data_IF_143265371214
#
_entry.id   IF_143265371214
#
_cell.length_a   1.000
_cell.length_b   1.000
_cell.length_c   1.000
_cell.angle_alpha   90.00
_cell.angle_beta   90.00
_cell.angle_gamma   90.00
#
_symmetry.space_group_name_H-M   'P 1'
#
loop_
_entity.id
_entity.type
_entity.pdbx_description
1 polymer ?
#
# COMPACT_ATOMS: atom_id res chain seq x y z
N UNK A 1 -77.04 13.04 23.22
CA UNK A 1 -77.31 12.64 21.84
C UNK A 1 -75.52 13.05 21.42
N UNK A 2 -74.69 12.74 21.54
CA UNK A 2 -74.22 11.04 21.38
C UNK A 2 -73.42 11.39 19.48
N UNK A 3 -71.89 12.07 20.05
CA UNK A 3 -70.31 12.09 19.22
C UNK A 3 -70.90 10.79 18.45
N UNK A 4 -71.07 10.60 17.13
CA UNK A 4 -70.66 9.43 16.57
C UNK A 4 -70.92 9.68 14.76
N UNK A 5 -70.15 10.24 14.47
CA UNK A 5 -70.15 10.09 12.63
C UNK A 5 -68.80 11.01 12.46
N UNK A 6 -67.53 10.51 12.80
CA UNK A 6 -66.35 10.80 12.13
C UNK A 6 -65.57 10.02 12.58
N UNK A 7 -65.54 8.42 12.50
CA UNK A 7 -64.81 7.19 12.42
C UNK A 7 -65.04 6.58 11.41
N UNK A 8 -64.73 6.30 10.33
CA UNK A 8 -64.65 5.35 9.37
C UNK A 8 -64.05 5.65 7.95
N UNK A 9 -62.16 6.13 8.23
CA UNK A 9 -61.65 6.03 7.78
C UNK A 9 -59.80 6.20 8.19
N UNK A 10 -60.03 5.40 9.83
CA UNK A 10 -58.74 5.29 10.29
C UNK A 10 -58.85 3.15 10.73
N UNK A 11 -59.78 2.46 10.16
CA UNK A 11 -59.61 1.11 10.83
C UNK A 11 -58.83 0.44 10.03
N UNK A 12 -58.32 0.47 8.69
CA UNK A 12 -57.66 -0.10 7.82
C UNK A 12 -56.05 -0.04 7.30
N UNK A 13 -55.34 0.54 8.06
CA UNK A 13 -54.09 0.49 8.36
C UNK A 13 -53.66 0.09 9.71
N UNK A 14 -54.47 -0.89 10.66
CA UNK A 14 -53.65 -1.82 11.43
C UNK A 14 -53.62 -3.24 10.76
N UNK A 15 -52.97 -3.35 10.16
CA UNK A 15 -52.59 -4.36 9.05
C UNK A 15 -51.60 -4.30 8.36
N UNK A 16 -50.21 -3.89 8.72
CA UNK A 16 -49.34 -4.10 8.00
C UNK A 16 -48.10 -3.11 9.45
N UNK A 17 -48.46 -3.77 10.23
CA UNK A 17 -47.12 -3.38 11.55
C UNK A 17 -45.87 -4.18 10.92
N UNK A 18 -45.21 -3.99 10.15
CA UNK A 18 -43.87 -4.12 10.07
C UNK A 18 -42.96 -3.17 10.38
N UNK A 19 -42.69 -3.22 11.60
CA UNK A 19 -41.37 -2.78 12.28
C UNK A 19 -40.54 -3.39 12.41
N UNK A 20 -40.01 -2.36 10.80
CA UNK A 20 -38.64 -3.06 10.71
C UNK A 20 -37.46 -2.92 11.89
N UNK A 21 -37.62 -3.95 12.50
CA UNK A 21 -36.49 -4.19 13.33
C UNK A 21 -35.61 -3.86 12.74
N UNK A 22 -34.40 -2.78 13.62
CA UNK A 22 -33.12 -2.42 13.09
C UNK A 22 -32.90 -4.21 12.67
N UNK A 23 -31.82 -3.97 11.40
CA UNK A 23 -30.56 -5.09 11.03
C UNK A 23 -30.10 -5.51 12.51
N UNK A 24 -30.48 -7.02 12.88
CA UNK A 24 -30.01 -7.23 13.79
C UNK A 24 -28.53 -6.87 13.81
N UNK A 25 -28.06 -5.63 14.67
CA UNK A 25 -26.57 -5.41 14.71
C UNK A 25 -25.67 -6.58 15.73
N UNK A 26 -25.42 -7.24 14.69
CA UNK A 26 -25.09 -8.43 15.69
C UNK A 26 -23.82 -7.95 15.62
N UNK A 27 -23.17 -7.62 17.12
CA UNK A 27 -22.36 -7.21 17.77
C UNK A 27 -20.69 -8.04 17.05
N UNK A 28 -19.96 -7.88 15.91
CA UNK A 28 -18.81 -8.02 15.58
C UNK A 28 -18.24 -8.93 16.90
N UNK A 29 -18.12 -10.14 16.95
CA UNK A 29 -16.85 -10.59 17.95
C UNK A 29 -15.76 -11.12 17.30
N UNK A 30 -14.57 -10.92 18.40
CA UNK A 30 -13.44 -11.12 17.96
C UNK A 30 -13.48 -12.20 17.43
N UNK A 31 -12.37 -12.50 16.55
CA UNK A 31 -12.49 -14.19 15.68
C UNK A 31 -13.57 -14.12 14.23
N UNK A 32 -15.05 -13.81 14.80
CA UNK A 32 -16.00 -13.52 13.35
C UNK A 32 -15.35 -13.08 12.03
N UNK A 33 -16.12 -13.84 11.05
CA UNK A 33 -16.02 -13.67 9.78
C UNK A 33 -16.26 -12.39 9.68
N UNK A 34 -15.54 -11.49 8.58
CA UNK A 34 -16.19 -10.34 8.14
C UNK A 34 -15.91 -9.81 6.95
N UNK A 35 -16.74 -9.39 5.90
CA UNK A 35 -16.44 -9.13 4.65
C UNK A 35 -16.65 -7.37 4.91
N UNK A 36 -15.64 -7.04 4.33
CA UNK A 36 -15.13 -5.61 3.73
C UNK A 36 -15.23 -5.16 2.48
N UNK A 37 -15.75 -4.30 1.44
CA UNK A 37 -15.26 -3.88 0.42
C UNK A 37 -14.25 -2.85 0.25
N UNK A 38 -12.80 -3.11 -0.23
CA UNK A 38 -11.94 -2.21 -0.01
C UNK A 38 -11.57 -1.54 -1.40
N UNK A 39 -10.85 -0.58 -1.63
CA UNK A 39 -10.98 0.21 -2.64
C UNK A 39 -9.62 0.75 -2.60
N UNK A 40 -8.78 0.61 -3.81
CA UNK A 40 -7.40 1.34 -3.84
C UNK A 40 -7.43 2.34 -4.96
N UNK A 41 -6.66 3.17 -5.16
CA UNK A 41 -6.31 4.39 -6.36
C UNK A 41 -5.03 4.45 -6.70
N UNK A 42 -5.08 4.11 -7.91
CA UNK A 42 -3.84 4.13 -8.92
C UNK A 42 -3.80 5.70 -9.15
N UNK A 43 -3.29 6.49 -8.71
CA UNK A 43 -3.28 7.84 -9.10
C UNK A 43 -1.99 9.00 -9.56
N UNK A 44 -2.18 9.48 -10.43
CA UNK A 44 -0.86 10.78 -10.81
C UNK A 44 -1.49 11.93 -10.52
N UNK A 45 -0.60 12.40 -9.38
CA UNK A 45 -1.06 13.81 -8.68
C UNK A 45 -1.08 14.62 -9.60
N UNK A 46 -1.51 15.82 -9.72
CA UNK A 46 -1.52 16.97 -10.04
C UNK A 46 -0.45 17.87 -9.39
N UNK A 47 0.92 18.38 -10.24
CA UNK A 47 2.06 19.10 -9.93
C UNK A 47 2.28 20.26 -10.88
N UNK A 48 1.42 20.60 -11.67
CA UNK A 48 1.02 21.70 -12.38
C UNK A 48 1.32 23.28 -11.83
N UNK A 49 2.20 24.18 -11.84
CA UNK A 49 2.25 25.15 -11.29
C UNK A 49 0.64 26.38 -10.45
N UNK A 50 0.44 26.25 -9.56
CA UNK A 50 -0.93 27.29 -9.37
C UNK A 50 -0.44 28.56 -8.67
N UNK A 51 -1.32 29.18 -9.35
CA UNK A 51 -1.20 30.91 -8.65
C UNK A 51 -1.23 30.96 -7.19
N UNK A 52 -1.39 29.86 -6.54
CA UNK A 52 -1.29 29.80 -5.34
C UNK A 52 -0.05 28.89 -4.61
N UNK A 53 0.59 28.03 -5.51
CA UNK A 53 1.45 27.84 -5.34
C UNK A 53 1.58 26.34 -4.86
N UNK A 54 2.37 25.92 -3.68
CA UNK A 54 2.56 24.36 -3.50
C UNK A 54 0.92 24.17 -2.43
N UNK A 55 0.19 25.19 -1.90
CA UNK A 55 -0.65 25.07 -1.68
C UNK A 55 -1.98 24.70 -2.29
N UNK A 56 -1.96 25.52 -3.72
CA UNK A 56 -2.66 25.47 -4.73
C UNK A 56 -2.76 24.05 -5.36
N UNK A 57 -1.29 23.08 -5.51
CA UNK A 57 -0.96 22.00 -5.79
C UNK A 57 -2.04 21.04 -4.82
N UNK A 58 -1.33 21.10 -3.08
CA UNK A 58 -1.86 20.56 -2.23
C UNK A 58 -3.58 20.01 -2.82
N UNK A 59 -4.21 21.64 -2.26
CA UNK A 59 -5.54 21.36 -2.61
C UNK A 59 -6.14 20.84 -3.84
N UNK A 60 -5.70 21.37 -5.00
CA UNK A 60 -6.32 20.44 -6.39
C UNK A 60 -6.19 19.10 -6.36
N UNK A 61 -5.40 18.59 -5.69
CA UNK A 61 -5.06 17.06 -5.65
C UNK A 61 -5.97 16.63 -4.54
N UNK A 62 -6.30 17.22 -3.19
CA UNK A 62 -7.45 16.89 -2.55
C UNK A 62 -8.87 17.24 -2.95
N UNK A 63 -9.19 17.78 -3.88
CA UNK A 63 -10.23 17.92 -4.38
C UNK A 63 -10.39 17.05 -5.73
N UNK A 64 -9.32 17.16 -6.33
CA UNK A 64 -9.68 15.25 -7.49
C UNK A 64 -9.84 14.06 -6.50
N UNK A 65 -8.82 14.05 -5.22
CA UNK A 65 -9.13 12.65 -4.39
C UNK A 65 -10.28 12.67 -3.79
N UNK A 66 -11.42 13.97 -3.49
CA UNK A 66 -12.49 13.48 -2.70
C UNK A 66 -13.16 13.04 -4.00
N UNK A 67 -13.27 13.39 -5.26
CA UNK A 67 -13.86 12.57 -5.77
C UNK A 67 -13.75 11.36 -6.33
N UNK A 68 -13.04 11.03 -6.02
CA UNK A 68 -12.24 8.92 -6.38
C UNK A 68 -13.40 8.50 -4.59
N UNK A 69 -12.99 9.50 -3.43
CA UNK A 69 -13.48 9.04 -2.53
C UNK A 69 -15.33 8.73 -2.85
N UNK A 70 -15.87 9.86 -3.45
CA UNK A 70 -17.29 9.58 -4.11
C UNK A 70 -17.29 8.53 -4.97
N UNK A 71 -16.59 8.15 -5.40
CA UNK A 71 -16.76 7.35 -6.64
C UNK A 71 -16.97 5.84 -5.76
N UNK A 72 -15.75 5.87 -5.24
CA UNK A 72 -15.74 4.25 -4.50
C UNK A 72 -16.87 4.34 -3.39
N UNK A 73 -17.11 5.28 -3.08
CA UNK A 73 -18.46 5.01 -1.77
C UNK A 73 -19.54 4.28 -3.22
N UNK A 74 -19.87 5.28 -3.92
CA UNK A 74 -20.62 4.75 -4.94
C UNK A 74 -20.59 3.37 -5.83
N UNK A 75 -19.65 2.77 -5.57
CA UNK A 75 -19.28 1.53 -5.75
C UNK A 75 -19.27 0.44 -4.58
N UNK A 76 -19.83 0.66 -3.51
CA UNK A 76 -19.95 0.23 -2.33
C UNK A 76 -19.04 0.08 -1.37
N UNK A 77 -17.94 0.74 -1.37
CA UNK A 77 -16.56 1.22 -0.60
C UNK A 77 -16.51 1.04 0.50
N UNK A 78 -15.84 0.58 2.13
CA UNK A 78 -15.60 0.57 3.57
C UNK A 78 -14.75 1.44 3.67
N UNK A 79 -13.29 1.58 2.75
CA UNK A 79 -12.31 1.88 2.68
C UNK A 79 -11.85 2.13 1.38
N UNK A 80 -10.74 3.61 1.23
CA UNK A 80 -10.21 3.66 0.39
C UNK A 80 -8.79 4.09 0.81
N UNK A 81 -7.95 3.54 0.15
CA UNK A 81 -6.42 3.60 0.30
C UNK A 81 -5.92 4.65 -0.92
N UNK A 82 -5.00 5.94 -0.71
CA UNK A 82 -4.62 6.75 -1.71
C UNK A 82 -3.15 6.44 -1.98
N UNK A 83 -2.55 6.53 -2.63
CA UNK A 83 -1.23 6.35 -2.80
C UNK A 83 -0.41 7.59 -2.27
N UNK A 84 0.96 6.96 -1.62
CA UNK A 84 1.95 7.89 -1.82
C UNK A 84 2.27 9.33 -2.54
N UNK A 85 2.48 10.49 -1.53
CA UNK A 85 2.55 11.52 -2.43
C UNK A 85 1.36 11.85 -3.53
N UNK A 86 0.19 11.43 -3.04
CA UNK A 86 -0.94 11.92 -3.93
C UNK A 86 -1.30 13.42 -3.25
N UNK A 87 -1.25 13.70 -2.36
CA UNK A 87 -1.46 14.94 -1.65
C UNK A 87 -0.65 16.65 -2.27
N UNK A 88 0.77 15.95 -1.92
CA UNK A 88 1.70 17.24 -1.97
C UNK A 88 2.27 16.66 -3.36
N UNK A 89 2.40 15.54 -4.35
CA UNK A 89 2.97 15.22 -5.71
C UNK A 89 4.51 14.76 -5.15
N UNK A 90 5.03 14.34 -6.33
CA UNK A 90 6.77 14.07 -6.06
C UNK A 90 7.52 15.08 -6.52
N UNK A 91 6.89 16.13 -6.86
CA UNK A 91 7.55 17.10 -7.66
C UNK A 91 7.56 18.57 -6.79
N UNK A 92 8.39 18.10 -5.43
CA UNK A 92 8.16 19.59 -4.53
C UNK A 92 9.70 19.94 -4.96
N UNK A 93 9.58 21.60 -4.52
CA UNK A 93 11.15 22.68 -4.38
C UNK A 93 11.36 22.41 -3.05
N UNK A 94 13.02 22.90 -2.46
CA UNK A 94 13.61 22.92 -1.57
C UNK A 94 13.08 23.41 -0.24
N UNK A 95 12.36 24.51 -0.65
CA UNK A 95 11.26 24.89 0.39
C UNK A 95 9.92 23.92 0.29
N UNK A 96 9.61 22.87 1.20
CA UNK A 96 8.95 21.91 1.08
C UNK A 96 7.43 22.63 1.92
N UNK A 97 7.93 23.44 2.93
CA UNK A 97 6.84 23.74 3.90
C UNK A 97 5.08 24.47 2.89
N UNK A 98 5.11 24.72 1.87
CA UNK A 98 4.03 24.85 1.04
C UNK A 98 3.30 23.84 0.83
N UNK A 99 3.72 22.54 0.33
CA UNK A 99 2.96 21.87 0.41
C UNK A 99 2.71 20.45 1.29
N UNK A 100 2.92 20.68 2.38
CA UNK A 100 2.75 20.80 4.09
C UNK A 100 1.36 20.70 4.13
N UNK A 101 1.30 19.57 5.46
CA UNK A 101 0.11 19.58 5.93
C UNK A 101 0.04 19.26 7.46
N UNK A 102 -0.46 19.91 8.60
CA UNK A 102 -0.37 20.07 9.93
C UNK A 102 -1.43 18.92 9.83
N UNK A 103 -0.81 17.90 10.90
CA UNK A 103 -1.74 16.45 11.18
C UNK A 103 -2.20 16.53 12.79
N UNK A 104 -3.15 16.52 13.28
CA UNK A 104 -3.78 16.50 14.55
C UNK A 104 -3.31 14.85 15.12
N UNK A 105 -2.76 15.14 16.51
CA UNK A 105 -2.31 13.77 17.30
C UNK A 105 -4.18 13.28 16.88
N UNK A 106 -3.76 11.67 16.56
CA UNK A 106 -5.24 10.77 16.70
C UNK A 106 -5.98 10.93 17.89
N UNK A 107 -5.19 11.02 19.22
CA UNK A 107 -5.63 11.19 20.57
C UNK A 107 -6.32 12.54 20.91
N UNK A 108 -6.38 13.16 20.09
CA UNK A 108 -7.52 14.74 19.97
C UNK A 108 -8.70 14.44 19.37
N UNK A 109 -9.29 13.10 18.43
CA UNK A 109 -10.33 12.70 17.59
C UNK A 109 -10.83 14.05 17.16
N UNK A 110 -9.68 14.88 16.57
CA UNK A 110 -10.21 15.87 15.84
C UNK A 110 -11.16 15.73 13.97
N UNK A 111 -12.18 16.28 13.91
CA UNK A 111 -12.87 16.35 12.87
C UNK A 111 -12.07 17.65 11.81
N UNK A 112 -11.33 17.87 11.56
CA UNK A 112 -10.73 18.85 10.32
C UNK A 112 -12.30 19.40 9.72
N UNK A 113 -12.97 18.89 9.34
CA UNK A 113 -14.40 18.86 8.35
C UNK A 113 -15.21 19.99 8.70
N UNK A 114 -14.97 20.05 10.30
CA UNK A 114 -15.87 20.77 10.73
C UNK A 114 -15.22 22.35 11.67
N UNK A 115 -14.02 21.90 11.37
CA UNK A 115 -13.22 23.60 11.72
C UNK A 115 -13.21 24.43 10.66
N UNK A 116 -13.36 25.52 11.15
CA UNK A 116 -13.59 26.85 10.38
C UNK A 116 -12.03 27.67 10.76
N UNK A 117 -10.83 27.18 9.90
CA UNK A 117 -9.68 27.98 9.34
C UNK A 117 -9.15 28.13 7.98
N UNK A 118 -8.48 29.34 8.22
CA UNK A 118 -8.37 29.50 6.75
C UNK A 118 -6.31 29.30 6.89
N UNK A 119 -5.70 29.09 8.02
CA UNK A 119 -4.85 29.07 7.95
C UNK A 119 -4.11 28.44 6.84
N UNK A 120 -2.28 27.99 6.16
CA UNK A 120 -2.01 27.53 5.28
C UNK A 120 -1.83 26.04 5.84
N UNK A 121 -1.67 25.04 5.23
CA UNK A 121 -1.50 23.56 5.45
C UNK A 121 -1.96 23.07 6.36
N UNK A 122 -3.66 23.71 5.89
CA UNK A 122 -4.63 22.62 6.51
C UNK A 122 -5.65 22.67 5.35
N UNK A 123 -6.29 23.03 4.51
CA UNK A 123 -7.21 22.99 3.49
C UNK A 123 -7.18 21.64 2.80
N UNK A 124 -5.64 20.73 2.48
CA UNK A 124 -5.78 20.01 1.63
C UNK A 124 -6.85 19.17 3.17
N UNK A 125 -6.24 18.83 3.42
CA UNK A 125 -6.21 17.96 5.29
C UNK A 125 -8.27 17.88 5.69
N UNK A 126 -8.29 19.21 5.44
CA UNK A 126 -10.15 19.51 5.97
C UNK A 126 -10.62 19.40 4.62
N UNK A 127 -10.33 19.39 3.60
CA UNK A 127 -10.88 18.82 2.70
C UNK A 127 -11.22 17.25 2.14
N UNK A 128 -10.43 16.26 2.32
CA UNK A 128 -10.47 14.94 2.68
C UNK A 128 -10.95 14.20 3.74
N UNK A 129 -10.78 15.13 5.24
CA UNK A 129 -11.91 14.82 6.20
C UNK A 129 -13.23 15.20 5.71
N UNK A 130 -13.77 16.11 4.90
CA UNK A 130 -15.31 16.84 4.78
C UNK A 130 -15.64 15.19 3.47
N UNK A 131 -14.67 14.95 2.98
CA UNK A 131 -15.03 13.36 1.76
C UNK A 131 -15.02 12.53 2.52
N UNK A 132 -14.42 12.05 3.39
CA UNK A 132 -14.87 10.85 4.31
C UNK A 132 -15.64 11.27 5.30
N UNK A 133 -16.26 12.48 5.67
CA UNK A 133 -17.74 12.59 6.25
C UNK A 133 -18.69 12.07 5.81
N UNK A 134 -18.92 12.89 4.60
CA UNK A 134 -19.64 13.15 3.43
C UNK A 134 -20.31 12.34 2.80
N UNK A 135 -18.81 11.48 2.61
CA UNK A 135 -19.54 10.19 2.23
C UNK A 135 -19.37 8.66 2.56
N UNK A 136 -18.80 9.22 4.33
CA UNK A 136 -19.49 8.02 5.45
C UNK A 136 -18.91 6.41 4.72
N UNK A 137 -17.19 7.01 4.29
CA UNK A 137 -16.15 6.17 4.12
C UNK A 137 -14.93 6.14 5.12
N UNK A 138 -14.30 5.65 5.17
CA UNK A 138 -13.01 5.30 5.53
C UNK A 138 -11.92 5.91 5.04
N UNK A 139 -10.60 6.46 4.60
CA UNK A 139 -9.89 7.07 3.54
C UNK A 139 -8.58 7.40 4.44
N UNK A 140 -7.54 6.43 3.55
CA UNK A 140 -6.41 6.16 3.90
C UNK A 140 -5.38 7.27 3.08
N UNK A 141 -4.73 8.30 3.79
CA UNK A 141 -3.67 9.27 2.72
C UNK A 141 -2.57 9.55 3.12
N UNK A 142 -1.71 9.60 2.28
CA UNK A 142 -0.59 10.05 2.94
C UNK A 142 -0.15 11.77 2.28
N UNK A 143 0.35 12.10 3.19
CA UNK A 143 1.01 13.31 3.26
C UNK A 143 2.37 13.92 4.06
N UNK A 144 2.67 15.03 3.11
CA UNK A 144 3.80 15.63 3.82
C UNK A 144 3.42 16.21 5.16
N UNK A 145 3.60 15.91 6.09
CA UNK A 145 3.77 16.53 7.84
C UNK A 145 4.32 17.46 7.88
N UNK A 146 3.91 18.34 8.56
CA UNK A 146 4.66 19.04 9.21
C UNK A 146 4.52 19.94 10.86
N UNK A 147 5.10 19.02 11.50
CA UNK A 147 5.20 18.77 12.91
C UNK A 147 5.97 19.96 13.48
N UNK A 148 5.61 20.61 14.32
CA UNK A 148 5.99 21.75 15.00
C UNK A 148 6.69 21.36 16.02
N UNK A 149 8.33 21.86 16.30
CA UNK A 149 8.97 21.81 17.37
C UNK A 149 9.05 22.52 18.38
N UNK A 150 8.69 24.16 17.65
CA UNK A 150 8.81 25.29 18.60
C UNK A 150 7.40 25.69 18.99
N UNK A 151 6.97 26.74 20.21
CA UNK A 151 6.06 27.30 20.39
C UNK A 151 5.21 28.43 19.53
N UNK A 152 6.46 28.95 18.59
CA UNK A 152 6.16 29.52 18.00
C UNK A 152 5.29 28.80 16.48
N UNK A 153 5.91 27.83 15.80
CA UNK A 153 5.22 26.71 15.50
C UNK A 153 4.17 26.07 15.11
N UNK A 154 3.87 25.98 16.58
CA UNK A 154 3.04 25.54 17.05
C UNK A 154 1.52 26.19 16.91
N UNK A 155 1.82 27.51 17.53
CA UNK A 155 0.75 28.45 17.56
C UNK A 155 0.27 28.79 15.52
N UNK A 156 1.23 28.37 15.03
CA UNK A 156 0.63 28.54 13.17
C UNK A 156 -0.07 27.06 13.14
N UNK A 157 -0.22 25.87 14.16
CA UNK A 157 -0.98 24.58 13.91
C UNK A 157 -2.72 25.21 13.98
N UNK A 158 -3.60 24.67 13.22
CA UNK A 158 -4.92 24.78 13.84
C UNK A 158 -5.07 23.54 14.81
N UNK A 159 -4.30 22.66 15.04
CA UNK A 159 -3.86 21.95 16.36
C UNK A 159 -3.41 22.27 17.13
N UNK A 160 -3.69 21.93 18.78
CA UNK A 160 -3.00 22.18 20.07
C UNK A 160 -1.87 20.81 20.09
N UNK A 161 -1.58 20.75 18.59
CA UNK A 161 -0.43 19.62 18.95
C UNK A 161 0.63 19.71 19.78
N UNK A 162 1.43 18.62 20.44
CA UNK A 162 2.63 18.23 21.42
C UNK A 162 3.67 18.39 20.64
N UNK A 163 4.74 19.49 21.10
CA UNK A 163 5.71 19.86 20.43
C UNK A 163 6.54 18.52 20.19
N UNK A 164 6.63 18.60 18.98
CA UNK A 164 7.54 17.59 18.53
C UNK A 164 9.32 17.60 19.07
N UNK A 165 9.68 16.75 20.08
CA UNK A 165 11.15 15.86 20.46
C UNK A 165 11.74 14.91 19.56
N UNK A 166 11.26 14.62 19.04
CA UNK A 166 12.02 13.67 18.41
C UNK A 166 13.57 13.52 17.67
N UNK A 167 13.66 14.84 17.12
CA UNK A 167 14.47 15.19 16.50
C UNK A 167 14.93 16.71 17.24
N UNK A 168 16.74 17.07 16.85
CA UNK A 168 17.03 18.72 17.01
C UNK A 168 15.93 19.33 16.02
N UNK A 169 15.52 20.39 16.69
CA UNK A 169 14.44 21.44 15.77
C UNK A 169 15.05 22.29 14.86
N UNK A 170 14.86 22.22 13.76
CA UNK A 170 15.91 22.83 12.86
C UNK A 170 14.86 24.46 12.84
N UNK A 171 15.60 25.32 12.06
CA UNK A 171 15.23 26.86 12.32
C UNK A 171 14.31 26.99 12.11
N UNK A 172 13.51 26.53 10.82
CA UNK A 172 12.14 26.96 10.72
C UNK A 172 11.45 26.62 11.66
N UNK A 173 11.41 25.79 13.07
CA UNK A 173 10.65 25.36 13.71
C UNK A 173 9.75 23.90 13.24
N UNK A 174 10.26 23.05 12.68
CA UNK A 174 9.24 22.22 11.96
C UNK A 174 9.97 20.88 11.68
N UNK A 175 9.70 19.72 11.71
CA UNK A 175 9.85 18.55 11.15
C UNK A 175 9.14 17.88 10.32
N UNK A 176 9.67 17.61 9.11
CA UNK A 176 8.67 16.98 8.35
C UNK A 176 8.90 15.37 8.16
N UNK A 177 7.61 14.94 8.07
CA UNK A 177 7.46 13.59 7.66
C UNK A 177 6.55 13.47 6.67
N UNK A 178 7.07 12.18 6.16
CA UNK A 178 5.89 11.18 4.84
C UNK A 178 5.27 10.36 5.82
N UNK A 179 3.82 10.65 5.77
CA UNK A 179 2.72 10.25 6.72
C UNK A 179 1.26 9.95 6.52
N UNK A 180 0.94 8.53 6.44
CA UNK A 180 -0.36 8.09 6.50
C UNK A 180 -0.88 8.66 7.64
N UNK A 181 -2.33 9.52 6.69
CA UNK A 181 -3.47 9.56 7.68
C UNK A 181 -4.64 8.48 7.73
N UNK A 182 -5.30 8.49 8.42
CA UNK A 182 -6.88 7.68 8.34
C UNK A 182 -7.75 8.47 8.96
N UNK A 183 -8.52 9.13 7.90
CA UNK A 183 -10.38 9.59 8.17
C UNK A 183 -10.71 8.36 8.38
N UNK A 184 -12.11 8.55 9.90
CA UNK A 184 -13.26 7.13 10.38
C UNK A 184 -14.57 8.24 8.58
N UNK A 185 -15.43 7.31 9.03
CA UNK A 185 -16.42 7.42 8.45
C UNK A 185 -16.95 8.96 9.12
N UNK A 186 -16.76 9.57 9.89
CA UNK A 186 -17.20 11.20 10.36
C UNK A 186 -16.18 11.79 10.15
N UNK A 187 -15.12 11.75 9.49
CA UNK A 187 -14.02 12.35 9.25
C UNK A 187 -12.77 13.34 10.07
N UNK A 188 -13.04 12.26 11.25
CA UNK A 188 -11.92 11.87 12.08
C UNK A 188 -10.91 11.53 12.33
N UNK A 189 -9.62 12.21 12.67
CA UNK A 189 -8.43 11.31 12.36
C UNK A 189 -8.38 10.70 13.16
N UNK A 190 -7.99 9.08 13.01
CA UNK A 190 -8.11 8.25 14.10
C UNK A 190 -6.62 7.36 14.27
N UNK A 191 -5.78 7.68 12.27
CA UNK A 191 -4.48 7.10 12.97
C UNK A 191 -3.65 8.13 12.21
N UNK A 192 -2.16 7.96 12.60
CA UNK A 192 -1.19 9.13 11.73
C UNK A 192 -0.14 8.09 11.96
N UNK A 193 0.62 7.78 10.75
CA UNK A 193 1.72 6.54 11.08
C UNK A 193 2.77 7.50 10.19
N UNK A 194 3.92 7.86 10.57
CA UNK A 194 5.22 8.39 9.98
C UNK A 194 6.36 7.18 9.44
N UNK A 195 6.26 7.22 8.09
CA UNK A 195 7.06 6.27 7.37
C UNK A 195 8.52 6.33 8.00
N UNK A 196 9.15 5.28 8.35
CA UNK A 196 10.19 4.60 9.13
C UNK A 196 10.97 4.40 8.49
N UNK A 197 10.82 3.51 6.79
CA UNK A 197 12.16 3.06 6.15
C UNK A 197 12.00 4.18 4.82
N UNK A 198 12.76 5.40 5.24
CA UNK A 198 12.90 6.48 4.00
C UNK A 198 13.48 5.45 2.41
N UNK A 199 12.94 6.24 1.38
CA UNK A 199 13.99 6.13 0.22
C UNK A 199 13.84 7.63 -0.53
N UNK A 200 15.15 7.56 -0.58
CA UNK A 200 15.75 8.70 -1.40
C UNK A 200 14.84 10.13 -0.87
N UNK A 201 14.65 10.45 0.08
CA UNK A 201 13.84 10.99 0.47
C UNK A 201 14.69 12.09 1.66
N UNK A 202 15.09 12.86 1.34
CA UNK A 202 16.29 13.64 2.22
C UNK A 202 15.13 14.99 2.71
N UNK A 203 14.16 15.71 2.24
CA UNK A 203 13.10 16.31 2.82
C UNK A 203 12.72 16.08 4.02
N UNK A 204 12.59 14.57 4.18
CA UNK A 204 11.75 13.96 5.87
C UNK A 204 13.07 13.15 6.48
N UNK A 205 12.61 13.38 7.91
CA UNK A 205 13.01 12.71 8.65
C UNK A 205 11.66 11.07 8.97
N UNK A 206 12.53 10.17 9.78
CA UNK A 206 12.02 9.08 9.56
C UNK A 206 11.41 8.82 10.86
N UNK A 207 9.94 8.20 10.45
CA UNK A 207 9.50 8.21 11.94
C UNK A 207 9.66 6.81 13.11
N UNK A 208 9.95 7.53 14.44
CA UNK A 208 10.53 6.82 15.72
C UNK A 208 10.04 6.48 16.32
N UNK A 209 8.40 6.77 16.09
CA UNK A 209 6.94 6.12 17.13
C UNK A 209 6.98 4.68 16.87
N UNK A 210 6.12 3.92 18.11
CA UNK A 210 5.70 2.88 18.05
C UNK A 210 4.80 2.37 17.02
N UNK A 211 5.30 0.88 16.58
CA UNK A 211 4.34 0.29 15.66
C UNK A 211 2.63 0.55 15.67
N UNK A 212 2.38 0.59 17.02
CA UNK A 212 0.97 0.43 17.16
C UNK A 212 0.61 1.77 16.61
N UNK A 213 0.80 2.73 16.49
CA UNK A 213 0.29 4.35 15.65
C UNK A 213 0.03 3.98 14.28
N UNK A 214 1.07 2.88 13.68
CA UNK A 214 0.30 2.28 12.48
C UNK A 214 -0.83 1.52 12.82
N UNK A 215 -1.34 1.08 14.35
CA UNK A 215 -2.61 0.59 13.85
C UNK A 215 -3.82 1.25 13.96
N UNK A 216 -4.99 1.26 13.14
CA UNK A 216 -6.61 1.74 13.50
C UNK A 216 -7.77 0.20 13.69
N UNK A 217 -8.47 0.91 14.14
CA UNK A 217 -9.88 -0.64 13.99
C UNK A 217 -11.03 0.35 13.60
N UNK A 218 -11.66 -0.58 12.61
CA UNK A 218 -12.90 0.23 11.83
C UNK A 218 -13.99 -0.02 12.75
N UNK A 219 -15.08 0.48 12.54
CA UNK A 219 -16.37 0.51 13.00
C UNK A 219 -16.81 -0.82 12.66
N UNK A 220 -16.43 -1.53 11.56
CA UNK A 220 -16.88 -2.77 11.03
C UNK A 220 -15.98 -4.10 11.48
N UNK A 221 -15.29 -3.77 12.80
CA UNK A 221 -14.21 -4.40 13.68
C UNK A 221 -12.76 -4.86 12.89
N UNK A 222 -12.66 -4.27 11.81
CA UNK A 222 -11.09 -4.77 11.15
C UNK A 222 -10.11 -4.14 11.94
N UNK A 223 -9.14 -5.05 11.97
CA UNK A 223 -7.95 -3.85 12.33
C UNK A 223 -7.17 -3.96 11.26
N UNK A 224 -6.17 -2.72 10.67
CA UNK A 224 -5.47 -2.27 9.95
C UNK A 224 -3.73 -1.97 10.39
N UNK A 225 -2.85 -2.29 9.58
CA UNK A 225 -1.77 -2.22 9.76
C UNK A 225 -1.18 -1.19 8.99
N UNK A 226 -1.02 0.16 9.00
CA UNK A 226 -0.42 1.09 8.24
C UNK A 226 1.09 0.99 7.87
N UNK A 227 1.08 1.39 6.83
CA UNK A 227 3.36 1.04 5.95
C UNK A 227 2.89 1.56 4.50
N UNK A 228 4.28 2.42 4.36
CA UNK A 228 4.17 3.16 3.47
C UNK A 228 5.40 2.75 2.56
N UNK A 229 5.02 2.30 1.22
CA UNK A 229 6.20 2.42 0.37
C UNK A 229 7.00 1.06 0.67
N UNK A 230 8.26 1.60 0.93
CA UNK A 230 9.90 1.00 1.17
C UNK A 230 9.56 0.02 2.54
N UNK A 231 8.62 0.23 3.39
CA UNK A 231 8.35 -0.52 5.03
C UNK A 231 8.50 -1.50 4.55
N UNK A 232 7.67 -1.71 3.61
CA UNK A 232 7.06 -3.78 2.74
C UNK A 232 8.47 -3.89 3.12
N UNK A 233 10.03 -3.90 3.09
CA UNK A 233 11.17 -4.75 3.07
C UNK A 233 11.64 -4.36 4.09
N UNK A 234 10.82 -4.03 5.26
CA UNK A 234 11.69 -3.63 6.68
C UNK A 234 10.75 -4.77 7.67
N UNK A 235 11.21 -4.38 8.68
CA UNK A 235 10.33 -5.42 10.28
C UNK A 235 9.42 -4.49 10.61
N UNK A 236 9.40 -3.29 10.74
CA UNK A 236 8.80 -2.27 11.32
C UNK A 236 8.36 -1.32 9.91
N UNK A 237 6.82 -1.07 10.40
CA UNK A 237 6.08 -1.50 11.37
C UNK A 237 4.97 -2.67 10.92
N UNK A 238 4.93 -2.78 9.57
CA UNK A 238 3.83 -3.85 8.98
C UNK A 238 3.97 -5.23 9.49
N UNK A 239 5.25 -5.75 9.35
CA UNK A 239 5.78 -6.80 9.63
C UNK A 239 6.00 -7.47 10.65
N UNK A 240 6.35 -6.78 11.85
CA UNK A 240 5.83 -6.73 13.21
C UNK A 240 4.38 -6.80 13.41
N UNK A 241 3.60 -5.98 13.02
CA UNK A 241 2.45 -5.94 13.49
C UNK A 241 1.58 -6.59 12.46
N UNK A 242 1.83 -7.42 11.99
CA UNK A 242 1.12 -8.72 11.27
C UNK A 242 1.66 -10.34 12.40
N UNK A 243 3.06 -9.97 12.34
CA UNK A 243 3.50 -11.27 13.19
C UNK A 243 3.61 -10.88 14.68
N UNK A 244 3.67 -9.90 15.11
CA UNK A 244 4.00 -9.82 16.67
C UNK A 244 2.56 -9.24 17.32
N UNK A 245 1.40 -8.99 16.51
CA UNK A 245 0.32 -8.50 16.87
C UNK A 245 -1.26 -8.81 15.92
N UNK A 246 -0.93 -9.91 15.06
CA UNK A 246 -2.04 -11.01 14.54
C UNK A 246 -2.94 -9.96 13.58
N UNK A 247 -2.52 -8.76 13.06
CA UNK A 247 -2.88 -7.85 12.08
C UNK A 247 -2.91 -9.00 10.61
N UNK A 248 -4.08 -8.35 10.18
CA UNK A 248 -4.15 -9.33 9.19
C UNK A 248 -4.47 -8.17 7.80
N UNK A 249 -4.81 -7.29 8.39
CA UNK A 249 -5.49 -6.42 6.81
C UNK A 249 -4.20 -5.16 6.87
N UNK A 250 -3.84 -5.00 5.37
CA UNK A 250 -2.59 -4.17 5.43
C UNK A 250 -3.02 -2.70 4.72
N UNK A 251 -3.12 -1.62 4.50
CA UNK A 251 -3.26 -0.71 3.97
C UNK A 251 -1.92 0.07 4.02
N UNK A 252 -1.54 0.40 2.00
CA UNK A 252 -0.34 0.41 2.29
C UNK A 252 -0.59 1.96 0.77
N UNK A 253 0.32 3.00 0.93
CA UNK A 253 0.19 4.00 -0.15
C UNK A 253 1.91 3.70 -0.72
N UNK A 254 2.03 4.02 -1.96
CA UNK A 254 3.48 3.54 -2.36
C UNK A 254 3.49 4.62 -4.01
N UNK A 255 4.63 5.33 -4.06
CA UNK A 255 5.50 5.34 -5.15
C UNK A 255 6.45 4.67 -5.35
N UNK A 256 6.09 3.14 -5.96
CA UNK A 256 6.75 2.07 -6.37
C UNK A 256 8.17 2.45 -7.21
N UNK A 257 9.15 2.05 -7.29
CA UNK A 257 10.16 1.99 -8.67
C UNK A 257 10.19 0.25 -8.84
N UNK A 258 9.77 0.44 -9.65
CA UNK A 258 9.88 -0.85 -10.31
C UNK A 258 11.70 -0.91 -10.77
N UNK A 259 11.95 -2.65 -10.45
CA UNK A 259 13.28 -3.11 -10.65
C UNK A 259 13.20 -4.25 -11.15
N UNK A 260 13.64 -4.88 -12.53
CA UNK A 260 13.49 -6.27 -12.72
C UNK A 260 14.74 -7.20 -12.06
N UNK A 261 14.86 -8.61 -12.01
CA UNK A 261 12.97 -9.11 -12.46
C UNK A 261 12.61 -9.20 -10.78
N UNK A 262 13.22 -8.83 -9.26
CA UNK A 262 12.74 -9.29 -8.25
C UNK A 262 11.83 -8.19 -7.93
N UNK A 263 11.91 -7.12 -7.86
CA UNK A 263 11.52 -5.43 -7.38
C UNK A 263 10.14 -4.94 -8.23
N UNK A 264 9.89 -5.95 -9.06
CA UNK A 264 8.37 -5.32 -9.31
C UNK A 264 7.23 -5.23 -8.33
N UNK A 265 6.42 -3.91 -8.28
CA UNK A 265 5.35 -3.94 -7.78
C UNK A 265 4.27 -4.72 -7.71
N UNK A 266 3.62 -5.59 -8.41
CA UNK A 266 2.82 -6.73 -8.55
C UNK A 266 3.88 -8.24 -7.45
N UNK A 267 5.09 -8.35 -8.17
CA UNK A 267 5.87 -9.36 -7.65
C UNK A 267 5.47 -9.23 -5.88
N UNK A 268 6.19 -8.07 -5.78
CA UNK A 268 6.64 -7.78 -4.21
C UNK A 268 5.39 -8.15 -3.75
N UNK A 269 4.42 -7.24 -3.90
CA UNK A 269 3.26 -7.00 -2.93
C UNK A 269 2.44 -8.30 -3.28
N UNK A 270 2.19 -9.30 -4.10
CA UNK A 270 1.49 -10.35 -3.98
C UNK A 270 2.33 -11.01 -3.33
N UNK A 271 3.38 -11.45 -3.45
CA UNK A 271 4.29 -12.42 -2.79
C UNK A 271 3.85 -12.07 -1.21
N UNK A 272 4.61 -10.54 -0.72
CA UNK A 272 4.31 -10.36 0.62
C UNK A 272 2.66 -10.57 1.26
N UNK A 273 1.82 -10.42 0.53
CA UNK A 273 0.60 -10.71 0.94
C UNK A 273 0.17 -12.40 0.91
N UNK A 274 0.47 -12.87 0.08
CA UNK A 274 0.32 -14.83 -0.01
C UNK A 274 1.68 -15.33 1.12
N UNK A 275 2.53 -14.60 1.40
CA UNK A 275 3.71 -15.64 2.20
C UNK A 275 3.32 -15.02 3.95
N UNK A 276 2.76 -14.12 3.87
CA UNK A 276 1.88 -13.97 5.25
C UNK A 276 0.79 -14.21 6.03
N UNK A 277 0.39 -14.51 4.31
CA UNK A 277 -1.73 -14.89 4.86
C UNK A 277 -2.13 -13.86 5.34
N UNK A 278 -2.21 -12.66 5.05
CA UNK A 278 -2.89 -11.13 4.84
C UNK A 278 -3.53 -10.68 3.73
N UNK A 279 -4.31 -9.75 4.27
CA UNK A 279 -4.80 -8.81 3.24
C UNK A 279 -4.32 -8.01 3.13
N UNK A 280 -4.17 -7.20 1.48
CA UNK A 280 -2.84 -6.65 1.42
C UNK A 280 -3.90 -4.84 0.20
N UNK A 281 -4.04 -3.69 0.73
CA UNK A 281 -4.60 -2.98 -0.33
C UNK A 281 -3.39 -2.14 -0.39
N UNK A 282 -2.80 -1.83 -1.55
CA UNK A 282 -1.95 -1.03 -2.12
C UNK A 282 -2.24 -0.17 -3.19
N UNK A 283 -2.19 0.97 -3.06
CA UNK A 283 -2.43 2.38 -3.68
C UNK A 283 -1.00 2.87 -4.65
N UNK A 284 -0.60 3.15 -5.63
CA UNK A 284 0.53 3.22 -6.25
C UNK A 284 0.43 5.09 -7.23
N UNK A 285 1.78 5.56 -7.41
CA UNK A 285 1.63 6.09 -7.59
C UNK A 285 1.89 6.21 -9.02
N UNK A 286 1.10 6.83 -10.24
CA UNK A 286 1.08 6.59 -11.86
C UNK A 286 1.93 7.44 -12.40
N UNK A 287 3.02 6.82 -11.98
CA UNK A 287 4.21 7.54 -13.43
C UNK A 287 4.98 6.64 -14.02
N UNK A 288 4.96 6.16 -15.09
CA UNK A 288 5.06 4.91 -15.64
C UNK A 288 6.43 5.66 -16.22
N UNK A 289 7.04 6.90 -16.56
CA UNK A 289 7.95 7.61 -17.46
C UNK A 289 9.00 7.50 -16.13
N UNK A 290 9.06 7.09 -14.77
CA UNK A 290 9.50 7.25 -13.88
C UNK A 290 9.78 5.69 -12.84
N UNK A 291 9.47 5.17 -13.21
CA UNK A 291 9.45 3.55 -13.21
C UNK A 291 8.21 2.98 -11.90
N UNK A 292 7.10 3.96 -11.59
CA UNK A 292 6.11 4.08 -11.17
C UNK A 292 4.61 3.52 -11.46
N UNK A 293 4.52 2.20 -10.95
CA UNK A 293 3.07 1.70 -11.25
C UNK A 293 2.89 0.52 -10.58
N UNK A 294 1.61 -0.09 -10.78
CA UNK A 294 1.10 -0.96 -9.71
C UNK A 294 0.51 -0.46 -8.41
N UNK A 295 -0.86 -1.02 -8.50
CA UNK A 295 -2.10 -1.09 -7.38
C UNK A 295 -2.77 -2.15 -7.50
N UNK A 296 -3.01 -3.05 -6.18
CA UNK A 296 -3.77 -3.61 -6.13
C UNK A 296 -4.16 -4.22 -4.80
N UNK A 297 -5.69 -4.66 -4.46
CA UNK A 297 -6.20 -5.20 -3.75
C UNK A 297 -5.62 -7.00 -3.19
N UNK A 298 -4.78 -7.41 -2.48
CA UNK A 298 -4.26 -8.64 -2.76
C UNK A 298 -4.47 -9.76 -1.36
N UNK A 299 -5.42 -10.55 -1.33
CA UNK A 299 -6.19 -11.16 -0.43
C UNK A 299 -5.50 -12.64 0.00
N UNK A 300 -4.13 -12.43 0.32
CA UNK A 300 -3.18 -13.61 0.66
C UNK A 300 -3.94 -14.26 1.69
N UNK A 301 -4.93 -13.32 2.44
CA UNK A 301 -5.83 -14.24 4.12
C UNK A 301 -6.57 -15.17 3.15
N UNK A 302 -7.48 -15.53 2.13
CA UNK A 302 -8.24 -16.00 1.48
C UNK A 302 -8.22 -16.71 0.60
N UNK A 303 -8.99 -17.45 -0.25
CA UNK A 303 -9.08 -18.02 -1.61
C UNK A 303 -9.75 -17.16 -2.92
N UNK A 304 -10.00 -15.66 -2.33
CA UNK A 304 -10.30 -14.64 -3.35
C UNK A 304 -9.08 -14.54 -4.49
N UNK A 305 -9.61 -14.16 -5.67
CA UNK A 305 -8.79 -13.53 -6.45
C UNK A 305 -8.14 -12.64 -6.09
N UNK A 306 -6.94 -12.39 -6.54
CA UNK A 306 -6.19 -10.96 -6.14
C UNK A 306 -6.48 -9.60 -7.26
N UNK A 307 -7.27 -8.32 -7.26
CA UNK A 307 -7.67 -7.51 -8.03
C UNK A 307 -6.47 -6.30 -8.09
N UNK A 308 -5.54 -6.50 -9.04
CA UNK A 308 -4.51 -5.60 -9.70
C UNK A 308 -4.72 -4.57 -10.73
N UNK A 309 -3.85 -3.68 -11.09
CA UNK A 309 -3.73 -2.59 -12.16
C UNK A 309 -1.83 -2.58 -12.33
N UNK A 310 -1.98 -2.95 -13.74
CA UNK A 310 -0.03 -2.94 -13.94
C UNK A 310 -0.27 -2.48 -15.72
N UNK A 311 -0.60 -1.47 -15.84
CA UNK A 311 -1.02 -0.54 -16.60
C UNK A 311 -0.40 0.72 -16.98
N UNK A 312 0.66 0.78 -18.10
CA UNK A 312 1.11 2.69 -18.03
C UNK A 312 -0.14 3.05 -18.77
N UNK A 313 -0.95 2.68 -19.12
CA UNK A 313 -1.78 3.53 -20.17
C UNK A 313 -3.30 3.41 -19.66
N UNK A 314 -3.68 3.25 -18.05
CA UNK A 314 -4.19 3.43 -17.57
C UNK A 314 -4.50 4.70 -16.49
N UNK A 315 -3.71 4.99 -16.22
CA UNK A 315 -3.73 6.74 -16.07
C UNK A 315 -4.45 6.37 -14.25
N UNK A 316 -5.11 7.38 -14.05
CA UNK A 316 -5.99 7.39 -12.86
C UNK A 316 -7.12 5.99 -12.93
N UNK A 317 -6.81 4.98 -12.05
CA UNK A 317 -7.61 4.20 -12.16
C UNK A 317 -8.29 3.67 -10.46
N UNK A 318 -9.26 3.14 -10.31
CA UNK A 318 -9.67 2.57 -8.91
C UNK A 318 -10.16 1.53 -9.15
N UNK A 319 -9.80 0.56 -8.22
CA UNK A 319 -10.21 -0.65 -7.90
C UNK A 319 -11.06 -1.30 -6.74
N UNK A 320 -12.20 -1.35 -6.97
CA UNK A 320 -12.86 -1.93 -6.05
C UNK A 320 -13.34 -3.40 -5.64
N UNK A 321 -13.02 -3.91 -4.73
CA UNK A 321 -13.88 -5.36 -4.67
C UNK A 321 -13.42 -6.26 -3.20
N UNK A 322 -13.94 -7.48 -2.63
CA UNK A 322 -14.77 -7.44 -1.43
C UNK A 322 -13.51 -7.77 -1.09
N UNK A 323 -13.32 -8.19 0.13
CA UNK A 323 -12.55 -8.46 1.09
C UNK A 323 -12.32 -9.61 2.33
N UNK A 324 -12.23 -10.85 2.46
CA UNK A 324 -12.35 -11.32 3.34
C UNK A 324 -11.51 -11.19 4.67
N UNK A 325 -11.75 -11.30 5.73
CA UNK A 325 -10.95 -11.27 7.00
C UNK A 325 -11.77 -12.06 8.22
N UNK A 326 -10.87 -11.35 9.49
CA UNK A 326 -11.64 -11.84 10.84
C UNK A 326 -11.38 -10.74 11.36
N UNK A 327 -12.35 -10.71 12.03
CA UNK A 327 -12.64 -9.22 13.60
C UNK A 327 -11.20 -9.68 14.67
N UNK A 328 -10.46 -8.09 14.41
CA UNK A 328 -9.93 -8.01 15.24
C UNK A 328 -10.36 -8.25 16.90
N UNK A 329 -9.51 -9.37 17.65
CA UNK A 329 -9.54 -9.77 18.87
C UNK A 329 -9.98 -7.68 20.03
N UNK A 330 -10.29 -7.45 21.13
CA UNK A 330 -10.78 -6.68 22.20
C UNK A 330 -9.08 -6.91 22.51
N UNK A 331 -8.34 -5.89 22.02
CA UNK A 331 -6.75 -6.07 22.44
C UNK A 331 -6.21 -6.77 21.73
N UNK A 332 -4.82 -6.09 20.37
CA UNK A 332 -4.27 -6.92 19.77
C UNK A 332 -3.73 -7.90 20.28
N UNK A 333 -3.92 -9.00 20.67
CA UNK A 333 -2.95 -10.25 21.54
C UNK A 333 -2.11 -11.16 20.31
N UNK A 334 -0.99 -11.38 21.02
CA UNK A 334 0.33 -11.50 20.61
C UNK A 334 0.05 -12.87 19.93
N UNK A 335 -0.19 -12.97 18.47
CA UNK A 335 -0.23 -14.29 18.01
C UNK A 335 0.60 -15.12 17.36
N UNK A 336 1.04 -16.28 17.88
CA UNK A 336 2.22 -17.08 16.93
C UNK A 336 1.57 -17.29 15.75
N UNK A 337 2.23 -16.84 14.65
CA UNK A 337 1.53 -17.09 13.15
C UNK A 337 1.68 -18.87 12.81
N UNK A 338 1.23 -19.41 12.38
CA UNK A 338 1.56 -20.49 11.47
C UNK A 338 1.87 -20.38 10.07
N UNK A 339 2.47 -20.30 9.67
CA UNK A 339 2.94 -19.87 8.55
C UNK A 339 2.46 -21.39 7.62
N UNK A 340 1.35 -21.68 7.00
CA UNK A 340 0.49 -22.57 6.00
C UNK A 340 1.69 -22.31 4.74
N UNK A 341 2.06 -23.63 4.42
CA UNK A 341 2.93 -23.69 3.46
C UNK A 341 2.25 -24.69 2.43
N UNK A 342 0.91 -24.07 1.60
CA UNK A 342 0.24 -24.61 0.12
C UNK A 342 -0.64 -23.87 0.10
N UNK A 343 -0.61 -22.88 -1.57
CA UNK A 343 -1.70 -22.65 -2.35
C UNK A 343 -0.66 -22.68 -3.91
N UNK A 344 -1.56 -23.85 -4.69
CA UNK A 344 -1.39 -23.20 -5.84
C UNK A 344 -2.38 -22.70 -6.75
N UNK A 345 -1.78 -22.11 -8.00
CA UNK A 345 -2.22 -20.82 -8.48
C UNK A 345 -2.60 -21.61 -10.11
N UNK A 346 -3.75 -21.29 -10.70
CA UNK A 346 -4.34 -21.61 -12.18
C UNK A 346 -4.04 -20.03 -12.50
N UNK A 347 -4.00 -19.71 -13.81
CA UNK A 347 -3.85 -18.69 -14.64
C UNK A 347 -5.62 -18.52 -14.83
N UNK A 348 -5.95 -17.23 -14.73
CA UNK A 348 -7.08 -16.44 -15.16
C UNK A 348 -7.46 -15.33 -15.98
N UNK A 349 -8.31 -15.39 -16.65
CA UNK A 349 -8.72 -14.03 -17.86
C UNK A 349 -9.33 -13.17 -16.91
N UNK A 350 -8.53 -12.11 -17.33
CA UNK A 350 -9.43 -10.67 -16.80
C UNK A 350 -10.58 -10.21 -18.09
N UNK A 351 -11.82 -10.15 -17.55
CA UNK A 351 -12.95 -9.49 -17.98
C UNK A 351 -12.88 -8.08 -18.02
N UNK A 352 -12.82 -7.61 -19.79
CA UNK A 352 -12.49 -6.32 -19.59
C UNK A 352 -14.04 -6.04 -20.11
N UNK A 353 -14.65 -5.05 -19.37
CA UNK A 353 -15.54 -4.07 -20.11
C UNK A 353 -15.48 -3.31 -20.79
N UNK A 354 -15.65 -3.34 -21.63
CA UNK A 354 -14.60 -2.24 -22.97
C UNK A 354 -16.35 -2.13 -23.98
N UNK A 355 -17.01 -0.89 -24.04
CA UNK A 355 -17.90 -0.44 -25.28
C UNK A 355 -17.42 1.18 -25.12
N UNK A 356 -16.41 1.49 -25.12
CA UNK A 356 -16.41 2.79 -25.50
C UNK A 356 -15.21 3.21 -26.27
N UNK A 357 -15.77 3.66 -27.53
CA UNK A 357 -14.82 4.19 -28.83
C UNK A 357 -13.50 4.67 -28.76
N UNK A 358 -12.11 4.00 -27.98
CA UNK A 358 -11.60 5.20 -27.53
C UNK A 358 -10.44 5.76 -28.82
N UNK A 359 -10.68 6.78 -29.24
CA UNK A 359 -9.25 7.55 -30.14
C UNK A 359 -7.80 6.98 -29.64
N UNK A 360 -6.98 6.33 -30.55
CA UNK A 360 -6.17 5.53 -30.77
C UNK A 360 -4.97 6.29 -29.65
N UNK A 361 -4.82 6.71 -28.41
CA UNK A 361 -3.56 7.88 -27.61
C UNK A 361 -2.61 7.01 -27.54
N UNK A 362 -1.00 7.44 -28.72
CA UNK A 362 0.10 6.82 -28.38
C UNK A 362 0.97 6.21 -26.82
N UNK A 363 1.17 4.99 -27.05
CA UNK A 363 1.12 4.11 -26.00
C UNK A 363 2.44 4.70 -24.39
N UNK A 364 1.84 5.35 -23.33
CA UNK A 364 3.16 5.55 -22.56
C UNK A 364 4.46 4.51 -22.35
N UNK A 365 5.90 5.15 -22.33
CA UNK A 365 6.51 4.44 -21.46
C UNK A 365 6.66 4.12 -20.21
N UNK A 366 7.11 3.24 -19.82
CA UNK A 366 7.26 2.17 -18.64
C UNK A 366 8.80 1.84 -18.76
N UNK A 367 9.49 3.30 -17.42
CA UNK A 367 10.49 3.04 -17.41
C UNK A 367 10.78 1.61 -16.73
N UNK A 368 11.80 0.93 -16.96
CA UNK A 368 12.18 -0.34 -15.80
C UNK A 368 13.94 -0.27 -15.80
N UNK A 369 14.12 -0.13 -13.93
CA UNK A 369 15.47 -0.18 -13.76
C UNK A 369 15.65 -2.05 -13.70
N UNK A 370 17.37 -2.65 -13.44
CA UNK A 370 17.37 -4.09 -13.96
C UNK A 370 18.27 -3.89 -12.95
N UNK A 371 18.25 -5.12 -11.82
CA UNK A 371 19.08 -5.37 -10.48
C UNK A 371 20.56 -6.08 -11.27
N UNK A 372 21.56 -5.79 -10.67
CA UNK A 372 22.88 -6.64 -11.21
C UNK A 372 22.74 -7.75 -10.75
N UNK A 373 22.33 -8.78 -11.88
CA UNK A 373 22.56 -10.21 -11.66
C UNK A 373 23.55 -11.04 -11.87
N UNK A 374 24.98 -10.09 -11.61
CA UNK A 374 26.34 -11.19 -11.84
C UNK A 374 26.70 -11.46 -10.72
N UNK A 375 26.63 -11.26 -9.90
CA UNK A 375 26.38 -11.99 -8.41
C UNK A 375 25.87 -13.45 -8.55
N UNK A 376 24.70 -13.05 -9.08
CA UNK A 376 24.00 -14.33 -9.04
C UNK A 376 24.99 -15.64 -9.80
N UNK A 377 24.07 -17.09 -8.66
CA UNK A 377 25.30 -17.86 -9.36
C UNK A 377 23.31 -18.34 -10.52
N UNK A 378 23.68 -18.86 -11.73
CA UNK A 378 23.08 -19.14 -12.48
C UNK A 378 23.44 -20.45 -13.49
N UNK A 379 22.11 -21.16 -13.84
CA UNK A 379 21.91 -22.59 -14.52
C UNK A 379 21.11 -22.17 -15.62
N UNK A 380 21.43 -22.59 -16.21
CA UNK A 380 20.58 -22.53 -17.60
C UNK A 380 19.30 -24.04 -17.90
N UNK A 381 18.34 -23.36 -18.31
CA UNK A 381 17.70 -24.74 -18.02
C UNK A 381 17.49 -25.30 -19.67
N UNK A 382 17.69 -26.47 -19.84
CA UNK A 382 17.60 -27.14 -21.34
C UNK A 382 16.17 -26.97 -21.58
N UNK A 383 15.74 -27.23 -22.86
CA UNK A 383 14.47 -27.79 -23.46
C UNK A 383 14.41 -29.10 -23.32
N UNK A 384 12.94 -29.66 -22.73
CA UNK A 384 12.82 -31.04 -22.19
C UNK A 384 12.13 -31.83 -23.59
N UNK A 385 13.01 -32.39 -24.56
CA UNK A 385 12.62 -32.70 -25.64
C UNK A 385 11.38 -33.87 -25.69
N UNK A 386 11.42 -34.65 -24.21
CA UNK A 386 10.11 -35.77 -24.13
C UNK A 386 8.87 -34.95 -23.06
N UNK A 387 8.77 -34.03 -22.97
CA UNK A 387 7.52 -33.39 -22.15
C UNK A 387 7.60 -33.83 -20.63
N UNK A 388 8.95 -34.69 -20.09
CA UNK A 388 9.30 -35.51 -19.29
C UNK A 388 9.63 -34.24 -17.97
N UNK A 389 9.54 -33.94 -16.39
CA UNK A 389 9.93 -32.97 -15.43
C UNK A 389 11.18 -33.32 -15.54
N UNK A 390 12.09 -32.37 -15.68
CA UNK A 390 13.69 -32.58 -15.22
C UNK A 390 13.59 -31.81 -13.56
N UNK A 391 14.59 -32.21 -13.12
CA UNK A 391 14.82 -31.71 -12.15
C UNK A 391 16.52 -31.30 -11.47
N UNK A 392 16.54 -29.66 -11.55
CA UNK A 392 17.73 -29.03 -11.39
C UNK A 392 17.99 -28.57 -10.26
N UNK A 393 19.54 -28.62 -9.57
CA UNK A 393 19.68 -27.85 -8.16
C UNK A 393 20.87 -26.86 -8.21
N UNK A 394 20.79 -25.90 -7.79
CA UNK A 394 21.94 -24.75 -8.14
C UNK A 394 21.91 -24.49 -6.70
N UNK A 395 23.18 -24.14 -6.22
CA UNK A 395 23.52 -23.57 -4.59
C UNK A 395 23.92 -22.59 -5.46
N UNK A 396 24.41 -21.25 -4.14
CA UNK A 396 24.72 -19.94 -4.22
C UNK A 396 25.94 -19.94 -3.00
N UNK A 397 26.99 -20.12 -3.18
CA UNK A 397 28.19 -19.93 -2.31
C UNK A 397 27.82 -21.05 -0.70
N UNK A 398 27.08 -21.84 -1.22
CA UNK A 398 26.55 -23.06 0.09
C UNK A 398 26.21 -22.51 0.89
N UNK A 399 25.23 -21.86 0.78
CA UNK A 399 24.50 -20.77 1.74
C UNK A 399 23.48 -21.48 1.95
N UNK A 400 22.48 -21.16 0.34
CA UNK A 400 21.00 -21.43 -0.36
C UNK A 400 21.45 -22.36 -1.64
N UNK A 401 20.76 -23.60 -1.20
CA UNK A 401 20.51 -24.29 -2.15
C UNK A 401 18.86 -24.29 -3.05
N UNK A 402 18.67 -24.22 -3.89
CA UNK A 402 17.46 -24.46 -4.97
C UNK A 402 17.18 -25.17 -5.73
N UNK A 403 15.85 -26.13 -5.50
CA UNK A 403 15.58 -26.84 -6.50
C UNK A 403 14.26 -26.90 -7.58
N UNK A 404 14.47 -26.82 -8.54
CA UNK A 404 13.48 -26.77 -9.61
C UNK A 404 12.86 -28.08 -10.37
N UNK A 405 12.17 -28.37 -10.45
CA UNK A 405 11.04 -28.90 -11.14
C UNK A 405 10.64 -28.66 -12.56
N UNK A 406 11.09 -28.94 -13.25
CA UNK A 406 10.25 -28.17 -14.34
C UNK A 406 10.08 -29.11 -15.70
N UNK A 407 9.31 -28.68 -16.75
CA UNK A 407 9.44 -29.54 -18.11
C UNK A 407 8.53 -28.30 -19.02
N UNK A 408 9.61 -27.94 -19.70
CA UNK A 408 9.77 -26.85 -20.96
C UNK A 408 9.42 -27.45 -22.29
N UNK A 409 8.31 -26.83 -22.96
CA UNK A 409 8.58 -27.55 -24.61
C UNK A 409 8.83 -25.85 -24.95
N UNK A 410 8.84 -24.88 -24.43
CA UNK A 410 9.28 -23.55 -25.62
C UNK A 410 10.76 -23.20 -25.62
N UNK A 411 10.38 -22.83 -26.74
CA UNK A 411 11.80 -22.69 -27.77
C UNK A 411 11.97 -20.83 -26.90
N UNK A 412 11.99 -20.81 -25.66
CA UNK A 412 12.45 -19.21 -24.89
C UNK A 412 13.45 -20.14 -24.07
N UNK A 413 14.56 -19.01 -23.67
CA UNK A 413 15.99 -19.38 -22.51
C UNK A 413 15.44 -18.96 -21.52
N UNK A 414 15.49 -20.06 -20.31
CA UNK A 414 15.12 -19.81 -19.27
C UNK A 414 16.84 -19.94 -18.28
N UNK A 415 16.45 -19.76 -16.88
CA UNK A 415 17.93 -20.03 -16.00
C UNK A 415 17.44 -20.15 -14.77
N UNK A 416 17.97 -21.05 -13.90
CA UNK A 416 17.42 -20.96 -12.21
C UNK A 416 18.52 -19.94 -11.92
N UNK A 417 18.39 -19.27 -11.14
CA UNK A 417 19.07 -18.50 -10.37
C UNK A 417 19.25 -18.74 -8.92
N UNK A 418 20.52 -18.03 -8.18
CA UNK A 418 20.41 -18.71 -6.62
C UNK A 418 21.38 -17.54 -6.05
N UNK A 419 20.50 -17.05 -5.13
CA UNK A 419 21.91 -15.77 -4.14
C UNK A 419 21.68 -15.61 -3.37
N UNK A 420 22.48 -15.69 -2.14
CA UNK A 420 22.52 -15.33 -0.79
C UNK A 420 23.35 -14.27 -0.61
N UNK A 421 22.69 -12.51 -0.22
CA UNK A 421 23.74 -11.32 -0.08
C UNK A 421 23.53 -10.46 -0.01
N UNK A 422 23.65 -9.41 0.09
CA UNK A 422 23.00 -7.76 0.03
C UNK A 422 22.46 -7.40 -1.44
N UNK A 423 21.39 -7.26 -1.23
CA UNK A 423 21.10 -6.35 -2.29
C UNK A 423 21.09 -4.98 -2.07
N UNK A 424 21.70 -4.00 -3.19
CA UNK A 424 21.42 -2.46 -3.14
C UNK A 424 20.13 -2.31 -4.22
N UNK A 425 19.94 -1.19 -2.93
CA UNK A 425 19.22 -0.12 -3.85
C UNK A 425 19.10 1.50 -3.92
N UNK A 426 18.41 1.93 -4.24
CA UNK A 426 18.34 3.62 -4.60
C UNK A 426 19.64 3.91 -4.77
N UNK A 427 20.89 3.84 -6.02
CA UNK A 427 21.75 3.73 -6.40
C UNK A 427 22.87 3.86 -5.38
N UNK A 428 22.89 2.61 -4.77
CA UNK A 428 23.44 1.74 -3.91
C UNK A 428 23.30 2.49 -2.48
N UNK A 429 22.66 2.84 -1.96
CA UNK A 429 22.10 4.10 -1.06
C UNK A 429 21.88 3.13 0.32
N UNK A 430 21.32 1.82 0.13
CA UNK A 430 20.47 1.07 0.64
C UNK A 430 20.89 -0.57 0.76
N UNK A 431 21.20 -1.41 1.39
CA UNK A 431 21.20 -2.39 1.46
C UNK A 431 20.76 -3.36 2.18
N UNK A 432 20.25 -4.04 1.37
CA UNK A 432 19.11 -5.25 2.34
C UNK A 432 19.32 -6.68 1.86
N UNK A 433 19.82 -7.92 2.85
CA UNK A 433 20.23 -8.77 3.26
C UNK A 433 19.24 -9.56 2.45
N UNK A 434 19.34 -10.16 1.55
CA UNK A 434 18.38 -11.35 0.62
C UNK A 434 18.80 -12.63 0.22
N UNK A 435 17.50 -13.33 0.51
CA UNK A 435 17.69 -14.92 -0.25
C UNK A 435 16.95 -15.28 -1.34
N UNK A 436 17.30 -15.51 -2.54
CA UNK A 436 16.41 -15.95 -3.61
C UNK A 436 16.67 -17.35 -4.03
N UNK A 437 16.00 -17.92 -4.20
CA UNK A 437 16.13 -18.91 -5.24
C UNK A 437 14.43 -18.52 -6.27
N UNK A 438 15.02 -18.19 -7.49
CA UNK A 438 14.28 -17.77 -8.93
C UNK A 438 14.50 -18.04 -10.25
N UNK A 439 13.44 -18.56 -10.79
CA UNK A 439 13.31 -18.68 -12.36
C UNK A 439 13.21 -17.55 -13.00
N UNK A 440 14.24 -17.26 -13.59
CA UNK A 440 14.75 -16.51 -14.56
C UNK A 440 14.13 -16.54 -15.96
N UNK A 441 13.37 -15.80 -16.89
CA UNK A 441 13.39 -15.91 -18.60
C UNK A 441 13.96 -14.87 -19.21
N UNK A 442 15.53 -15.11 -19.99
CA UNK A 442 15.84 -14.57 -20.31
C UNK A 442 15.57 -13.98 -21.48
N UNK A 443 14.98 -12.70 -21.49
CA UNK A 443 14.97 -11.69 -22.67
C UNK A 443 16.62 -11.04 -22.47
N UNK A 444 17.66 -11.51 -23.31
CA UNK A 444 18.80 -10.98 -23.27
C UNK A 444 18.14 -9.90 -23.89
N UNK A 445 18.05 -8.21 -23.15
CA UNK A 445 17.75 -7.34 -24.11
C UNK A 445 19.42 -6.78 -24.29
N UNK A 446 19.97 -7.10 -25.58
CA UNK A 446 21.36 -7.08 -25.58
C UNK A 446 21.64 -5.45 -26.20
N UNK A 447 22.14 -4.86 -25.11
CA UNK A 447 22.82 -3.68 -24.90
C UNK A 447 24.22 -4.34 -24.93
N UNK A 448 24.84 -3.39 -25.85
CA UNK A 448 26.59 -4.32 -26.40
C UNK A 448 27.59 -3.27 -25.44
N UNK A 449 28.30 -3.96 -24.94
CA UNK A 449 29.25 -3.43 -24.82
C UNK A 449 29.45 -2.64 -23.19
N UNK A 450 29.78 -3.52 -22.12
CA UNK A 450 30.95 -2.83 -21.20
C UNK A 450 32.05 -4.26 -20.60
N UNK A 451 32.97 -3.97 -20.61
CA UNK A 451 34.20 -4.88 -20.06
C UNK A 451 35.31 -4.50 -18.57
N UNK A 452 35.61 -5.54 -18.05
CA UNK A 452 36.19 -5.25 -16.92
C UNK A 452 35.62 -4.39 -15.42
N UNK A 453 35.87 -5.11 -14.03
CA UNK A 453 36.72 -6.30 -13.87
C UNK A 453 36.78 -6.08 -12.60
N UNK A 454 37.10 -7.32 -11.86
CA UNK A 454 36.33 -8.25 -10.40
C UNK A 454 38.30 -7.41 -9.58
N UNK A 455 37.74 -7.42 -7.92
CA UNK A 455 38.62 -7.43 -7.26
C UNK A 455 38.02 -7.32 -5.78
N UNK A 456 38.24 -8.39 -5.00
CA UNK A 456 38.77 -8.85 -3.83
C UNK A 456 38.41 -8.19 -2.67
N UNK A 457 37.68 -8.92 -1.88
CA UNK A 457 37.78 -9.60 -0.34
C UNK A 457 37.57 -8.95 0.92
N UNK A 458 36.97 -9.95 1.94
CA UNK A 458 37.13 -9.94 3.69
C UNK A 458 36.22 -10.67 3.91
N UNK A 459 36.34 -11.31 5.13
CA UNK A 459 36.37 -13.20 5.62
C UNK A 459 35.07 -13.42 6.52
N UNK A 460 34.79 -14.66 6.59
CA UNK A 460 33.34 -14.90 7.06
C UNK A 460 32.79 -14.92 8.39
N UNK A 461 31.67 -15.20 9.22
CA UNK A 461 31.21 -15.61 10.82
C UNK A 461 29.79 -16.18 10.46
N UNK A 462 29.47 -16.65 10.93
CA UNK A 462 28.74 -18.27 11.29
C UNK A 462 27.15 -18.07 11.34
N UNK A 463 26.50 -18.87 10.60
CA UNK A 463 25.57 -20.15 10.51
C UNK A 463 24.32 -19.59 11.48
N UNK A 464 23.59 -19.62 10.72
CA UNK A 464 21.85 -19.65 11.73
C UNK A 464 21.33 -20.34 10.66
N UNK A 465 20.65 -21.46 10.79
CA UNK A 465 19.83 -22.69 10.31
C UNK A 465 18.94 -22.65 9.32
N UNK A 466 19.17 -23.59 8.37
CA UNK A 466 18.04 -23.78 6.72
C UNK A 466 17.02 -23.43 7.40
N UNK A 467 16.13 -23.04 6.24
CA UNK A 467 14.70 -23.51 6.26
C UNK A 467 14.48 -23.22 4.68
N UNK A 468 13.91 -24.11 3.63
CA UNK A 468 13.58 -23.85 2.54
C UNK A 468 12.54 -23.23 1.60
N UNK A 469 12.79 -22.40 0.76
CA UNK A 469 12.30 -21.05 -0.05
C UNK A 469 11.85 -22.08 -1.17
N UNK A 470 10.45 -22.22 -1.21
CA UNK A 470 9.29 -22.32 -2.51
C UNK A 470 9.47 -20.71 -3.40
N UNK A 471 9.66 -21.08 -4.02
CA UNK A 471 9.57 -19.66 -5.45
C UNK A 471 8.77 -20.34 -6.41
N UNK A 472 7.29 -20.15 -6.31
CA UNK A 472 6.37 -19.89 -7.48
C UNK A 472 6.84 -19.45 -8.53
N UNK A 473 6.99 -19.17 -9.79
CA UNK A 473 7.20 -19.15 -11.10
C UNK A 473 5.29 -18.94 -11.99
N UNK A 474 5.45 -17.10 -11.64
CA UNK A 474 3.98 -16.15 -12.25
C UNK A 474 4.70 -16.68 -13.85
N UNK A 475 3.85 -17.35 -14.74
CA UNK A 475 3.71 -16.77 -15.97
C UNK A 475 2.47 -16.06 -16.12
#
# INVERSE_FOLDING_TARGET
MNVLQFIWVVELALAAGVVALPADQRRVRAGDQVAYVGAVLEYESYHQPTEAGGEGITLENAVILSEYVAKAKAQGADILVTPEYAVQSLFMDSDIFPVTQYVPDPELHAVPCGMIDDRLNFKALRTLSCAAQVNQLYVVVDVAEASPCTSEAAAQSPFNNTLDTAYECPSDGRIYYNTQVVFDRNGTVIARYRKKNLYLEPQFKAGVESDETAIFVTDFGVAFSLQICFDIAYLHPGLMNVVGRGVRDVAMSTAWIDILPFFMAPSVQNGWSRHLGVNLLVSGHHLPERAKLGSGIYRGFSDLEHTYVYDPDSGNKLIVSEVETIAAADGVRRSKLQLNTAMTSEPVNVVEDDNSRVQEKPRREHLLYNDDLSDYSNLHLAPSSSGEPQVVDLCHNDDICCSLTYSSSSSLNYSLLAYSGPMLQGHDTYAMYIQVPFTAYHVLLSCPHFAAGCANGFPPLPSLPRNSCLAEVFT
#
